data_IF_511741554458
#
_entry.id   IF_511741554458
#
_cell.length_a   1.000
_cell.length_b   1.000
_cell.length_c   1.000
_cell.angle_alpha   90.00
_cell.angle_beta   90.00
_cell.angle_gamma   90.00
#
_symmetry.space_group_name_H-M   'P 1'
#
loop_
_entity.id
_entity.type
_entity.pdbx_description
1 polymer ?
#
# COMPACT_ATOMS: atom_id res chain seq x y z
N UNK A 1 -15.52 -51.05 15.85
CA UNK A 1 -15.59 -49.86 14.24
C UNK A 1 -15.19 -50.80 13.27
N UNK A 2 -15.73 -51.23 12.54
CA UNK A 2 -15.00 -52.16 11.30
C UNK A 2 -14.26 -51.69 10.49
N UNK A 3 -13.42 -51.93 9.88
CA UNK A 3 -12.17 -51.50 8.80
C UNK A 3 -13.23 -50.68 7.97
N UNK A 4 -14.84 -50.82 7.68
CA UNK A 4 -15.70 -50.55 6.65
C UNK A 4 -15.60 -49.06 7.40
N UNK A 5 -15.98 -48.74 8.51
CA UNK A 5 -16.40 -47.36 9.18
C UNK A 5 -15.15 -46.54 9.10
N UNK A 6 -14.09 -47.12 8.95
CA UNK A 6 -13.14 -45.67 9.00
C UNK A 6 -12.35 -45.73 7.59
N UNK A 7 -12.74 -46.70 6.45
CA UNK A 7 -13.15 -46.37 5.08
C UNK A 7 -13.78 -44.98 4.76
N UNK A 8 -15.04 -45.11 5.37
CA UNK A 8 -16.12 -44.70 4.97
C UNK A 8 -16.06 -42.99 5.72
N UNK A 9 -14.86 -43.37 7.23
CA UNK A 9 -15.02 -42.01 7.17
C UNK A 9 -13.77 -41.21 6.82
N UNK A 10 -12.69 -41.68 6.13
CA UNK A 10 -11.64 -41.26 5.48
C UNK A 10 -12.42 -40.41 3.80
N UNK A 11 -13.23 -41.40 3.11
CA UNK A 11 -13.54 -41.12 2.45
C UNK A 11 -14.57 -39.34 2.49
N UNK A 12 -15.17 -39.52 3.65
CA UNK A 12 -16.14 -37.73 4.16
C UNK A 12 -15.31 -37.65 4.68
N UNK A 13 -14.15 -36.98 5.21
CA UNK A 13 -13.30 -36.41 5.53
C UNK A 13 -12.73 -35.56 4.12
N UNK A 14 -12.69 -36.74 3.06
CA UNK A 14 -11.91 -35.87 2.03
C UNK A 14 -12.63 -35.39 0.95
N UNK A 15 -13.84 -35.79 1.06
CA UNK A 15 -14.73 -35.06 0.42
C UNK A 15 -14.88 -33.54 0.63
N UNK A 16 -15.31 -33.47 1.74
CA UNK A 16 -15.00 -32.29 3.10
C UNK A 16 -14.16 -31.18 2.86
N UNK A 17 -13.61 -31.96 2.48
CA UNK A 17 -11.23 -30.80 1.91
C UNK A 17 -11.87 -30.10 1.03
N UNK A 18 -12.27 -31.38 0.12
CA UNK A 18 -12.12 -31.00 -1.43
C UNK A 18 -13.13 -29.85 -1.50
N UNK A 19 -14.32 -29.90 -0.75
CA UNK A 19 -15.67 -29.13 -0.58
C UNK A 19 -15.23 -27.71 0.16
N UNK A 20 -13.99 -27.62 1.03
CA UNK A 20 -13.61 -26.37 1.74
C UNK A 20 -12.95 -25.72 0.30
N UNK A 21 -11.59 -26.45 0.16
CA UNK A 21 -10.82 -25.84 -1.09
C UNK A 21 -11.94 -25.25 -2.36
N UNK A 22 -12.59 -26.09 -2.39
CA UNK A 22 -13.20 -25.37 -3.92
C UNK A 22 -13.93 -24.32 -3.69
N UNK A 23 -14.72 -23.64 -2.24
CA UNK A 23 -15.11 -22.85 -1.58
C UNK A 23 -14.09 -21.49 -1.52
N UNK A 24 -12.64 -22.21 -1.00
CA UNK A 24 -12.17 -20.98 -0.29
C UNK A 24 -11.40 -20.47 -1.56
N UNK A 25 -11.69 -21.40 -2.60
CA UNK A 25 -10.57 -20.78 -4.66
C UNK A 25 -11.86 -20.02 -5.28
N UNK A 26 -12.90 -20.34 -4.83
CA UNK A 26 -14.51 -19.53 -5.27
C UNK A 26 -14.22 -18.31 -4.72
N UNK A 27 -14.02 -18.15 -3.32
CA UNK A 27 -13.69 -17.08 -2.66
C UNK A 27 -12.93 -16.12 -2.47
N UNK A 28 -11.51 -16.74 -3.16
CA UNK A 28 -10.74 -15.78 -3.57
C UNK A 28 -10.60 -15.56 -4.94
N UNK A 29 -10.89 -16.19 -5.55
CA UNK A 29 -11.17 -15.78 -7.33
C UNK A 29 -12.24 -14.55 -7.37
N UNK A 30 -13.04 -14.41 -6.31
CA UNK A 30 -14.13 -13.25 -6.33
C UNK A 30 -13.12 -12.10 -5.63
N UNK A 31 -12.31 -12.23 -4.69
CA UNK A 31 -11.90 -11.13 -4.11
C UNK A 31 -10.63 -10.64 -5.33
N UNK A 32 -9.94 -11.35 -5.83
CA UNK A 32 -9.14 -11.11 -6.79
C UNK A 32 -9.80 -10.17 -7.90
N UNK A 33 -10.83 -10.61 -8.71
CA UNK A 33 -11.47 -10.39 -9.21
C UNK A 33 -12.22 -8.46 -9.10
N UNK A 34 -12.59 -8.17 -8.39
CA UNK A 34 -12.81 -7.76 -7.24
C UNK A 34 -11.39 -6.74 -7.03
N UNK A 35 -10.63 -6.79 -6.49
CA UNK A 35 -9.50 -6.13 -6.72
C UNK A 35 -8.98 -5.56 -8.10
N UNK A 36 -8.64 -6.69 -9.18
CA UNK A 36 -8.57 -6.18 -10.46
C UNK A 36 -8.84 -5.28 -10.44
N UNK A 37 -10.89 -5.40 -10.52
CA UNK A 37 -11.31 -4.17 -10.99
C UNK A 37 -11.22 -2.65 -10.24
N UNK A 38 -10.92 -2.67 -9.44
CA UNK A 38 -10.44 -1.73 -8.82
C UNK A 38 -8.80 -1.31 -8.82
N UNK A 39 -8.34 -2.03 -9.22
CA UNK A 39 -6.64 -1.55 -9.56
C UNK A 39 -6.83 -0.87 -11.40
N UNK A 40 -7.75 -1.18 -11.92
CA UNK A 40 -7.87 -0.77 -13.29
C UNK A 40 -8.67 0.35 -13.02
N UNK A 41 -10.09 0.78 -12.31
CA UNK A 41 -10.21 2.06 -11.62
C UNK A 41 -9.28 2.90 -11.17
N UNK A 42 -8.87 2.54 -10.47
CA UNK A 42 -7.54 3.55 -9.84
C UNK A 42 -6.46 3.77 -11.18
N UNK A 43 -6.00 2.93 -11.87
CA UNK A 43 -5.01 3.69 -13.11
C UNK A 43 -5.47 4.32 -14.28
N UNK A 44 -6.69 4.51 -14.32
CA UNK A 44 -7.25 5.75 -14.94
C UNK A 44 -8.02 6.84 -14.78
N UNK A 45 -8.05 7.00 -13.14
CA UNK A 45 -8.63 7.95 -12.23
C UNK A 45 -8.07 9.24 -12.65
N UNK A 46 -7.07 9.51 -12.65
CA UNK A 46 -6.64 10.90 -13.49
C UNK A 46 -6.89 11.34 -14.65
N UNK A 47 -7.93 10.90 -15.35
CA UNK A 47 -8.30 10.72 -16.70
C UNK A 47 -7.21 11.04 -17.65
N UNK A 48 -6.04 10.32 -17.51
CA UNK A 48 -4.76 10.42 -18.63
C UNK A 48 -4.27 9.15 -18.15
N UNK A 49 -3.39 8.40 -19.01
CA UNK A 49 -2.73 7.54 -18.98
C UNK A 49 -1.09 7.77 -19.16
N UNK A 50 -0.02 7.98 -18.21
CA UNK A 50 0.82 8.38 -18.61
C UNK A 50 1.88 6.98 -19.49
N UNK A 51 2.99 7.06 -19.57
CA UNK A 51 3.88 6.23 -20.32
C UNK A 51 3.66 5.22 -19.34
N UNK A 52 5.07 5.54 -18.04
CA UNK A 52 4.64 4.66 -16.68
C UNK A 52 3.55 3.88 -16.26
N UNK A 53 2.48 4.84 -16.06
CA UNK A 53 0.96 4.23 -15.78
C UNK A 53 0.52 2.71 -17.06
N UNK A 54 1.09 2.80 -18.20
CA UNK A 54 0.68 1.77 -19.49
C UNK A 54 1.72 0.69 -18.95
N UNK A 55 3.28 1.38 -18.54
CA UNK A 55 3.97 0.11 -18.24
C UNK A 55 3.11 -0.53 -16.87
N UNK A 56 2.89 0.19 -15.88
CA UNK A 56 2.70 -0.59 -14.87
C UNK A 56 1.25 -1.55 -14.81
N UNK A 57 0.49 -1.00 -15.64
CA UNK A 57 -0.75 -1.60 -15.93
C UNK A 57 -1.01 -3.00 -16.65
N UNK A 58 0.26 -2.68 -17.61
CA UNK A 58 0.54 -4.80 -18.33
C UNK A 58 1.63 -5.00 -17.42
N UNK A 59 2.23 -4.69 -16.46
CA UNK A 59 3.05 -5.31 -15.92
C UNK A 59 2.39 -6.36 -14.57
N UNK A 60 0.90 -5.45 -14.15
CA UNK A 60 0.05 -5.65 -13.43
C UNK A 60 -0.84 -6.94 -13.73
N UNK A 61 -0.87 -6.49 -15.28
CA UNK A 61 -2.06 -7.70 -15.88
C UNK A 61 -1.48 -9.33 -15.90
N UNK A 62 0.45 -8.58 -16.04
CA UNK A 62 1.02 -10.00 -16.21
C UNK A 62 1.29 -10.51 -14.54
N UNK A 63 0.98 -10.04 -13.92
CA UNK A 63 1.40 -11.17 -13.05
C UNK A 63 -0.24 -11.59 -12.39
N UNK A 64 -1.02 -10.66 -12.71
CA UNK A 64 -2.57 -11.20 -12.61
C UNK A 64 -3.06 -12.41 -13.42
N UNK A 65 -2.31 -12.60 -14.40
CA UNK A 65 -2.22 -13.75 -15.46
C UNK A 65 -1.14 -14.88 -14.72
N UNK A 66 -0.39 -14.84 -14.18
CA UNK A 66 0.54 -15.72 -13.57
C UNK A 66 0.07 -16.70 -12.31
N UNK A 67 -0.96 -15.71 -11.40
CA UNK A 67 -1.59 -16.08 -10.17
C UNK A 67 -3.42 -16.50 -10.75
N UNK A 68 -3.84 -15.81 -11.84
CA UNK A 68 -5.16 -16.20 -12.69
C UNK A 68 -4.99 -16.31 -13.22
N UNK A 69 -6.04 -17.58 -13.64
CA UNK A 69 -6.47 -17.96 -15.29
C UNK A 69 -7.70 -17.34 -15.29
N UNK A 70 -7.52 -15.72 -15.94
CA UNK A 70 -8.57 -15.20 -15.60
C UNK A 70 -8.51 -14.40 -17.40
N UNK A 71 -9.58 -15.09 -18.67
CA UNK A 71 -9.32 -15.16 -19.97
C UNK A 71 -9.37 -12.82 -20.00
N UNK A 72 -10.07 -12.53 -19.57
CA UNK A 72 -10.40 -10.72 -19.41
C UNK A 72 -8.80 -9.87 -19.24
N UNK A 73 -8.21 -10.50 -17.92
CA UNK A 73 -6.91 -10.10 -17.64
C UNK A 73 -5.71 -10.13 -19.03
N UNK A 74 -6.32 -11.45 -19.46
CA UNK A 74 -5.39 -11.93 -20.31
C UNK A 74 -5.63 -11.14 -21.78
N UNK A 75 -6.71 -11.18 -22.17
CA UNK A 75 -6.95 -9.84 -23.31
C UNK A 75 -6.83 -8.71 -23.29
N UNK A 76 -6.73 -7.81 -22.22
CA UNK A 76 -6.51 -6.89 -21.97
C UNK A 76 -4.96 -6.52 -21.90
N UNK A 77 -3.89 -7.34 -21.62
CA UNK A 77 -2.78 -7.64 -21.51
C UNK A 77 -1.91 -7.75 -23.15
N UNK A 78 -2.81 -8.43 -23.37
CA UNK A 78 -2.54 -8.87 -24.85
C UNK A 78 -3.24 -7.31 -25.84
N UNK A 79 -4.20 -7.00 -25.69
CA UNK A 79 -4.29 -5.48 -26.17
C UNK A 79 -3.39 -4.31 -26.06
N UNK A 80 -2.84 -4.35 -24.72
CA UNK A 80 -1.81 -3.08 -24.33
C UNK A 80 -0.22 -3.78 -25.03
N UNK A 81 -0.09 -5.06 -25.05
CA UNK A 81 1.38 -5.11 -25.62
C UNK A 81 1.27 -4.45 -27.45
N UNK A 82 -0.05 -5.71 -27.63
CA UNK A 82 -0.01 -5.13 -29.13
C UNK A 82 -0.56 -3.52 -29.54
N UNK A 83 -0.49 -2.59 -28.53
CA UNK A 83 -1.12 -1.36 -28.74
C UNK A 83 -2.35 -1.62 -29.72
N UNK A 84 -3.33 -1.83 -29.39
CA UNK A 84 -4.25 -2.10 -30.08
C UNK A 84 -5.59 -1.13 -30.38
N UNK A 85 -6.01 -0.04 -29.30
CA UNK A 85 -6.35 1.37 -28.56
C UNK A 85 -5.46 2.41 -30.24
N UNK A 86 -6.68 2.83 -30.26
CA UNK A 86 -6.50 4.16 -31.40
C UNK A 86 -6.51 5.37 -30.65
N UNK A 87 -5.96 5.50 -29.36
CA UNK A 87 -5.84 6.72 -28.51
C UNK A 87 -5.63 6.29 -26.95
N UNK A 88 -4.74 6.80 -26.27
CA UNK A 88 -5.42 7.13 -24.71
C UNK A 88 -6.93 7.20 -24.05
N UNK A 89 -7.89 8.02 -24.78
CA UNK A 89 -9.24 8.36 -24.58
C UNK A 89 -9.86 6.76 -24.83
N UNK A 90 -9.66 6.27 -26.38
CA UNK A 90 -10.05 4.89 -26.59
C UNK A 90 -9.34 3.71 -25.47
N UNK A 91 -8.20 3.79 -25.35
CA UNK A 91 -7.83 2.85 -24.27
C UNK A 91 -8.98 2.94 -22.38
N UNK A 92 -9.24 4.05 -22.08
CA UNK A 92 -9.76 4.06 -20.79
C UNK A 92 -11.43 3.78 -21.28
N UNK A 93 -12.01 4.37 -22.19
CA UNK A 93 -12.84 3.69 -22.72
C UNK A 93 -13.26 2.50 -22.84
N UNK A 94 -12.62 1.38 -23.06
CA UNK A 94 -12.24 -0.04 -23.03
C UNK A 94 -12.57 -0.38 -21.75
N UNK A 95 -11.29 0.27 -21.19
CA UNK A 95 -11.14 -0.16 -19.35
C UNK A 95 -12.44 -0.22 -18.90
N UNK A 96 -12.76 1.16 -18.75
CA UNK A 96 -14.18 1.48 -18.23
C UNK A 96 -15.37 0.71 -18.33
N UNK A 97 -15.39 0.70 -19.37
CA UNK A 97 -16.27 -0.86 -19.91
C UNK A 97 -16.03 -1.91 -19.81
N UNK A 98 -14.82 -2.66 -19.67
CA UNK A 98 -14.70 -3.92 -19.15
C UNK A 98 -14.26 -3.84 -17.77
N UNK A 99 -14.57 -2.80 -16.72
CA UNK A 99 -14.99 -2.76 -15.44
C UNK A 99 -16.40 -2.73 -15.20
N UNK A 100 -16.89 -2.09 -16.11
CA UNK A 100 -18.90 -2.00 -15.73
C UNK A 100 -19.09 -3.22 -16.07
N UNK A 101 -18.57 -4.20 -16.94
CA UNK A 101 -18.96 -5.52 -17.41
C UNK A 101 -18.80 -6.68 -15.93
N UNK A 102 -17.40 -6.50 -15.95
CA UNK A 102 -16.83 -7.77 -14.92
C UNK A 102 -17.30 -7.22 -13.52
N UNK A 103 -17.56 -6.47 -13.03
CA UNK A 103 -18.39 -5.78 -11.91
C UNK A 103 -20.11 -6.43 -11.88
N UNK A 104 -21.06 -6.13 -12.97
CA UNK A 104 -21.97 -6.55 -13.75
C UNK A 104 -21.86 -8.23 -13.33
N UNK A 105 -20.98 -8.89 -13.82
CA UNK A 105 -20.98 -10.22 -13.86
C UNK A 105 -21.17 -10.82 -12.45
N UNK A 106 -20.20 -10.16 -11.59
CA UNK A 106 -19.88 -10.30 -10.23
C UNK A 106 -21.03 -10.41 -9.43
N UNK A 107 -21.98 -9.51 -9.49
CA UNK A 107 -23.36 -9.28 -8.91
C UNK A 107 -24.27 -10.08 -9.45
N UNK A 108 -24.05 -10.44 -10.49
CA UNK A 108 -25.06 -11.48 -11.30
C UNK A 108 -24.97 -13.43 -10.34
N UNK A 109 -23.51 -13.08 -9.92
CA UNK A 109 -23.25 -14.00 -9.19
C UNK A 109 -23.68 -13.97 -7.54
N UNK A 110 -23.52 -13.13 -7.20
CA UNK A 110 -23.96 -12.44 -5.67
C UNK A 110 -24.14 -11.32 -4.99
N UNK A 111 -24.87 -10.54 -4.74
CA UNK A 111 -24.87 -9.42 -4.18
C UNK A 111 -22.75 -9.00 -3.96
N UNK A 112 -23.06 -7.48 -4.05
CA UNK A 112 -21.73 -6.98 -4.09
C UNK A 112 -21.56 -6.64 -2.33
N UNK A 113 -20.45 -6.95 -1.56
CA UNK A 113 -21.00 -7.17 -0.13
C UNK A 113 -19.82 -6.25 0.37
N UNK A 114 -19.91 -5.62 1.87
CA UNK A 114 -18.78 -4.89 2.33
C UNK A 114 -17.72 -5.13 1.86
N UNK A 115 -17.45 -6.44 2.07
CA UNK A 115 -15.65 -6.58 1.32
C UNK A 115 -15.06 -6.85 0.42
N UNK A 116 -16.16 -7.04 -0.49
CA UNK A 116 -16.07 -6.66 -1.88
C UNK A 116 -15.58 -5.28 -2.45
N UNK A 117 -16.38 -4.55 -1.45
CA UNK A 117 -16.43 -3.46 -1.37
C UNK A 117 -14.73 -2.12 -1.02
N UNK A 118 -14.41 -2.97 0.61
CA UNK A 118 -13.40 -2.67 0.94
C UNK A 118 -11.82 -2.94 -0.22
N UNK A 119 -12.11 -4.61 -1.06
CA UNK A 119 -11.45 -5.01 -1.57
C UNK A 119 -11.41 -4.10 -3.07
N UNK A 120 -12.33 -4.17 -3.68
CA UNK A 120 -12.21 -3.03 -4.66
C UNK A 120 -11.77 -1.89 -4.26
N UNK A 121 -11.52 -1.22 -3.22
CA UNK A 121 -10.71 0.16 -2.56
C UNK A 121 -9.42 -0.04 -2.51
N UNK A 122 -9.25 -0.90 -2.19
CA UNK A 122 -7.18 -1.34 -2.02
C UNK A 122 -7.18 -2.07 -3.42
N UNK A 123 -8.23 -2.26 -4.39
CA UNK A 123 -7.06 -2.35 -6.03
C UNK A 123 -7.19 -0.78 -6.29
N UNK A 124 -8.35 0.26 -6.32
CA UNK A 124 -8.43 1.21 -6.36
C UNK A 124 -7.08 2.40 -6.05
N UNK A 125 -6.69 1.95 -5.00
CA UNK A 125 -5.45 2.74 -4.92
C UNK A 125 -4.10 2.37 -4.65
N UNK A 126 -4.10 0.58 -5.00
CA UNK A 126 -2.79 0.29 -5.63
C UNK A 126 -2.69 0.81 -7.35
N UNK A 127 -3.75 1.02 -7.89
CA UNK A 127 -3.94 1.32 -9.38
C UNK A 127 -3.27 2.99 -9.22
N UNK A 128 -3.71 3.52 -8.24
CA UNK A 128 -3.55 4.75 -8.51
C UNK A 128 -1.85 5.06 -7.66
N UNK A 129 -1.38 4.60 -7.09
CA UNK A 129 0.22 4.07 -7.08
C UNK A 129 0.99 3.66 -7.89
N UNK A 130 0.35 2.93 -9.31
CA UNK A 130 1.30 1.91 -9.84
C UNK A 130 2.84 2.15 -10.81
N UNK A 131 2.64 4.03 -10.71
CA UNK A 131 3.42 4.78 -11.67
C UNK A 131 4.37 5.30 -10.38
N UNK A 132 4.09 5.13 -8.68
CA UNK A 132 5.11 6.05 -8.32
C UNK A 132 4.67 7.10 -7.51
N UNK A 133 3.79 8.06 -8.09
CA UNK A 133 3.21 8.95 -8.25
C UNK A 133 1.81 9.53 -7.86
N UNK A 134 1.57 9.88 -6.86
CA UNK A 134 -0.07 10.75 -6.38
C UNK A 134 -0.23 12.00 -7.24
N UNK A 135 -1.17 12.26 -8.10
CA UNK A 135 -1.67 13.40 -8.56
C UNK A 135 -2.64 14.39 -7.44
N UNK A 136 -2.88 15.82 -7.35
CA UNK A 136 -4.13 16.18 -6.45
C UNK A 136 -5.50 15.86 -7.12
N UNK A 137 -5.60 15.65 -8.44
CA UNK A 137 -6.80 14.63 -8.97
C UNK A 137 -7.27 13.18 -8.56
N UNK A 138 -6.13 12.70 -8.11
CA UNK A 138 -5.97 11.54 -7.98
C UNK A 138 -6.17 11.22 -6.00
N UNK A 139 -5.31 12.09 -5.87
CA UNK A 139 -6.00 11.82 -4.39
C UNK A 139 -7.35 12.38 -3.77
N UNK A 140 -7.82 13.64 -4.51
CA UNK A 140 -9.30 13.73 -4.75
C UNK A 140 -9.95 12.64 -5.10
N UNK A 141 -9.93 12.05 -6.12
CA UNK A 141 -10.81 10.33 -6.23
C UNK A 141 -10.60 9.63 -5.20
N UNK A 142 -9.42 9.64 -4.46
CA UNK A 142 -9.86 8.89 -2.97
C UNK A 142 -10.73 9.33 -2.21
N UNK A 143 -10.51 10.75 -1.98
CA UNK A 143 -11.51 11.19 -1.14
C UNK A 143 -13.16 10.90 -1.51
N UNK A 144 -13.26 11.10 -2.72
CA UNK A 144 -15.10 11.15 -3.33
C UNK A 144 -15.11 9.40 -2.86
N UNK A 145 -14.31 8.38 -3.42
CA UNK A 145 -14.76 6.94 -2.89
C UNK A 145 -15.42 7.10 -1.45
N UNK A 146 -14.55 7.71 -0.50
CA UNK A 146 -15.14 7.77 0.52
C UNK A 146 -16.44 8.49 1.20
N UNK A 147 -16.57 9.34 0.69
CA UNK A 147 -17.80 10.15 0.04
C UNK A 147 -18.81 9.40 0.02
N UNK A 148 -18.29 8.47 -0.71
CA UNK A 148 -19.89 7.56 -1.11
C UNK A 148 -20.04 6.21 -1.29
N UNK A 149 -19.26 6.16 -0.31
CA UNK A 149 -19.04 4.73 0.90
C UNK A 149 -19.38 4.95 2.23
N UNK A 150 -20.56 4.69 2.51
CA UNK A 150 -20.56 4.53 4.55
C UNK A 150 -19.67 3.38 4.72
N UNK A 151 -19.24 2.00 4.32
CA UNK A 151 -18.42 0.84 4.76
C UNK A 151 -17.12 1.95 4.56
N UNK A 152 -16.64 2.02 3.65
CA UNK A 152 -15.28 2.92 3.38
C UNK A 152 -15.16 4.12 4.60
N UNK A 153 -15.91 4.88 4.99
CA UNK A 153 -16.19 6.07 5.58
C UNK A 153 -16.06 5.34 7.27
N UNK A 154 -16.53 4.51 7.74
CA UNK A 154 -16.60 3.92 8.66
C UNK A 154 -15.82 2.60 9.26
N UNK A 155 -14.74 2.35 8.33
CA UNK A 155 -13.51 1.35 8.46
C UNK A 155 -12.73 1.88 9.53
N UNK A 156 -12.25 1.46 10.08
CA UNK A 156 -11.23 1.69 11.21
C UNK A 156 -9.95 1.43 10.17
N UNK A 157 -9.72 0.61 9.12
CA UNK A 157 -8.60 0.40 8.35
C UNK A 157 -8.05 1.25 7.43
N UNK A 158 -9.10 2.18 7.15
CA UNK A 158 -8.82 3.29 6.20
C UNK A 158 -8.94 5.07 6.65
N UNK A 159 -8.93 4.88 8.12
CA UNK A 159 -9.54 5.89 9.07
C UNK A 159 -7.79 6.83 8.45
N UNK A 160 -6.95 6.31 8.96
CA UNK A 160 -5.34 7.02 8.88
C UNK A 160 -5.27 7.66 7.23
N UNK A 161 -5.31 6.59 6.29
CA UNK A 161 -5.10 7.28 5.10
C UNK A 161 -6.33 8.39 4.65
N UNK A 162 -7.48 8.07 4.85
CA UNK A 162 -8.90 9.61 4.98
C UNK A 162 -7.81 10.83 5.87
N UNK A 163 -7.47 10.54 6.60
CA UNK A 163 -6.97 11.71 7.40
C UNK A 163 -5.82 11.86 7.06
N UNK A 164 -5.20 11.61 6.25
CA UNK A 164 -3.60 11.96 5.67
C UNK A 164 -4.14 12.74 4.33
N UNK A 165 -4.95 12.42 3.16
CA UNK A 165 -5.74 13.21 2.40
C UNK A 165 -5.99 14.18 2.70
N UNK A 166 -6.84 14.28 3.61
CA UNK A 166 -7.53 15.30 3.94
C UNK A 166 -6.87 16.32 4.44
N UNK A 167 -5.85 16.24 5.41
CA UNK A 167 -4.75 16.98 5.91
C UNK A 167 -3.56 17.47 4.62
N UNK A 168 -3.36 16.23 3.64
CA UNK A 168 -2.89 17.02 2.55
C UNK A 168 -3.44 18.01 1.00
N UNK A 169 -4.69 17.81 1.98
CA UNK A 169 -5.51 18.67 0.31
C UNK A 169 -6.45 19.54 1.12
N UNK A 170 -5.73 19.88 2.41
CA UNK A 170 -6.60 21.09 3.18
C UNK A 170 -6.49 22.79 2.44
N UNK A 171 -5.53 22.91 2.03
CA UNK A 171 -4.58 24.19 1.22
C UNK A 171 -5.18 24.12 -0.69
N UNK A 172 -5.40 22.83 -0.83
CA UNK A 172 -5.92 22.52 -2.26
C UNK A 172 -4.71 22.36 -3.41
N UNK A 173 -3.77 22.30 -2.50
CA UNK A 173 -2.20 21.92 -2.99
C UNK A 173 -1.82 20.64 -2.63
N UNK A 174 -1.50 19.87 -3.78
CA UNK A 174 -0.58 18.59 -2.96
C UNK A 174 0.74 18.89 -3.24
N UNK A 175 1.40 19.32 -2.23
CA UNK A 175 2.97 19.20 -2.52
C UNK A 175 3.62 17.83 -2.57
N UNK A 176 5.00 17.32 -3.22
CA UNK A 176 5.59 16.67 -3.64
C UNK A 176 5.90 15.50 -2.09
N UNK A 177 5.85 16.45 -0.71
CA UNK A 177 5.76 15.94 0.33
C UNK A 177 4.78 14.92 0.68
N UNK A 178 3.74 15.44 0.83
CA UNK A 178 2.40 14.72 0.82
C UNK A 178 1.96 13.88 -0.34
N UNK A 179 2.08 14.09 -1.30
CA UNK A 179 2.32 12.98 -2.43
C UNK A 179 2.98 11.73 -1.81
N UNK A 180 3.99 11.77 -1.74
CA UNK A 180 4.87 10.77 -1.04
C UNK A 180 4.20 10.24 0.22
N UNK A 181 3.60 10.99 0.98
CA UNK A 181 3.23 10.56 2.72
C UNK A 181 2.05 9.84 2.06
N UNK A 182 1.27 10.05 1.31
CA UNK A 182 -0.18 9.56 0.74
C UNK A 182 -0.09 8.35 -0.01
N UNK A 183 1.24 8.20 -0.63
CA UNK A 183 1.53 6.92 -1.25
C UNK A 183 2.50 6.09 -0.14
N UNK A 184 3.02 6.43 0.67
CA UNK A 184 3.66 5.45 1.62
C UNK A 184 2.32 5.06 2.47
N UNK A 185 1.26 5.59 2.83
CA UNK A 185 0.16 4.92 3.47
C UNK A 185 -1.07 4.13 2.70
N UNK A 186 -0.85 4.14 1.26
CA UNK A 186 -0.98 3.06 0.22
C UNK A 186 -1.04 2.36 0.18
N UNK A 187 0.74 2.43 0.04
CA UNK A 187 1.90 1.21 -0.05
C UNK A 187 1.46 0.14 0.99
N UNK A 188 1.05 0.73 2.42
CA UNK A 188 1.37 -0.04 3.57
C UNK A 188 -0.32 -0.98 3.46
N UNK A 189 -1.49 -0.08 3.05
CA UNK A 189 -2.54 -0.75 2.85
C UNK A 189 -2.59 -1.58 2.01
N UNK A 190 -2.14 -1.83 0.97
CA UNK A 190 -1.91 -2.57 -0.37
C UNK A 190 -1.04 -3.47 0.19
N UNK A 191 -0.42 -3.11 0.50
CA UNK A 191 1.00 -4.34 1.16
C UNK A 191 0.21 -5.53 2.11
N UNK A 192 -0.50 -5.05 3.11
CA UNK A 192 -0.87 -5.90 3.85
C UNK A 192 -2.49 -6.65 2.81
N UNK A 193 -3.17 -6.41 1.62
CA UNK A 193 -4.06 -7.00 0.59
C UNK A 193 -3.83 -8.37 0.51
N UNK A 194 -2.50 -9.06 0.41
CA UNK A 194 -2.00 -10.55 0.24
C UNK A 194 -2.95 -11.52 1.37
N UNK A 195 -2.99 -11.06 2.47
CA UNK A 195 -3.62 -11.55 3.92
C UNK A 195 -5.13 -11.34 3.50
N UNK A 196 -5.58 -10.40 2.68
CA UNK A 196 -7.02 -10.45 2.60
C UNK A 196 -7.44 -10.99 1.00
N UNK A 197 -6.67 -10.90 0.12
CA UNK A 197 -7.18 -11.12 -1.19
C UNK A 197 -6.19 -12.54 -1.46
N UNK A 198 -5.16 -12.90 -0.77
CA UNK A 198 -4.11 -14.07 -1.54
C UNK A 198 -3.46 -13.91 -2.43
N UNK A 199 -3.42 -12.73 -2.86
CA UNK A 199 -2.09 -12.01 -4.29
C UNK A 199 -1.06 -11.79 -3.34
N UNK A 200 0.16 -12.39 -3.44
CA UNK A 200 1.55 -12.18 -3.47
C UNK A 200 1.62 -10.96 -3.48
N UNK A 201 2.22 -9.49 -2.84
CA UNK A 201 2.85 -9.11 -2.63
C UNK A 201 4.19 -8.57 -3.40
N UNK A 202 4.40 -9.29 -4.36
CA UNK A 202 6.05 -9.53 -4.99
C UNK A 202 6.72 -8.44 -4.51
N UNK A 203 6.81 -7.73 -3.32
CA UNK A 203 8.02 -6.62 -2.71
C UNK A 203 9.13 -7.66 -2.50
N UNK A 204 9.96 -7.19 -2.68
CA UNK A 204 11.60 -8.15 -1.75
C UNK A 204 11.48 -7.85 -0.39
N UNK A 205 11.46 -8.96 0.39
CA UNK A 205 11.33 -8.84 1.89
C UNK A 205 12.63 -8.80 2.23
N UNK A 206 13.21 -7.43 2.78
CA UNK A 206 13.96 -7.33 3.26
C UNK A 206 13.99 -7.33 4.38
N UNK A 207 14.79 -7.97 5.31
CA UNK A 207 15.09 -8.07 6.75
C UNK A 207 15.73 -6.57 7.00
N UNK A 208 15.31 -5.46 8.02
CA UNK A 208 15.85 -4.58 8.30
C UNK A 208 16.56 -5.00 10.19
N UNK A 209 17.51 -4.02 9.94
CA UNK A 209 17.93 -4.75 11.87
C UNK A 209 17.03 -3.66 12.46
N UNK A 210 16.93 -4.32 13.48
CA UNK A 210 16.31 -3.71 14.63
C UNK A 210 16.44 -2.18 14.79
N UNK A 211 15.36 -1.52 15.13
CA UNK A 211 15.58 -0.14 15.29
C UNK A 211 15.85 0.13 16.41
N UNK A 212 16.66 1.27 16.39
CA UNK A 212 16.79 2.27 18.16
C UNK A 212 15.56 2.20 18.60
N UNK A 213 15.51 1.68 19.69
CA UNK A 213 14.00 1.59 20.36
C UNK A 213 14.59 2.52 21.79
N UNK A 214 15.88 2.65 22.38
CA UNK A 214 16.31 3.15 23.57
C UNK A 214 16.70 4.97 22.81
N UNK A 215 15.76 5.67 23.60
CA UNK A 215 16.09 6.83 23.24
C UNK A 215 17.64 7.64 23.64
N UNK A 216 18.42 6.94 24.46
CA UNK A 216 19.57 7.37 25.24
C UNK A 216 20.66 7.13 24.28
N UNK A 217 20.26 6.59 23.50
CA UNK A 217 21.64 6.10 22.11
C UNK A 217 21.44 7.15 21.19
N UNK A 218 20.28 7.94 21.35
CA UNK A 218 19.99 9.27 20.36
C UNK A 218 20.80 10.28 20.69
N UNK A 219 21.87 10.76 19.39
CA UNK A 219 22.47 11.84 19.14
C UNK A 219 21.49 13.14 18.24
N UNK A 220 20.73 14.25 18.80
CA UNK A 220 19.73 15.14 18.36
C UNK A 220 20.66 16.20 17.91
N UNK A 221 21.23 16.65 18.51
CA UNK A 221 21.96 18.09 18.04
C UNK A 221 23.17 17.57 16.47
N UNK A 222 22.82 17.99 15.40
CA UNK A 222 23.73 18.00 14.70
C UNK A 222 23.70 17.31 14.20
N UNK A 223 22.54 16.16 14.21
CA UNK A 223 22.42 14.41 13.51
C UNK A 223 21.00 15.23 12.51
N UNK A 224 21.68 14.40 11.12
CA UNK A 224 20.70 14.65 10.12
C UNK A 224 19.72 12.84 10.21
N UNK A 225 18.54 13.59 10.19
CA UNK A 225 17.09 12.62 10.23
C UNK A 225 16.68 12.25 8.76
N UNK A 226 15.88 11.06 8.45
CA UNK A 226 14.47 11.14 7.53
C UNK A 226 13.85 10.50 8.25
N UNK A 227 12.46 11.43 7.83
CA UNK A 227 11.42 10.22 8.04
C UNK A 227 10.86 9.54 7.15
N UNK A 228 10.23 8.57 7.51
CA UNK A 228 9.60 7.59 6.51
C UNK A 228 8.99 6.77 6.82
N UNK A 229 7.58 6.63 6.24
CA UNK A 229 5.88 6.61 6.70
C UNK A 229 5.17 7.38 7.23
N UNK A 230 4.23 6.87 7.80
CA UNK A 230 3.28 7.61 8.57
C UNK A 230 3.71 7.79 10.07
N UNK A 231 3.37 8.91 10.55
CA UNK A 231 3.96 9.52 11.57
C UNK A 231 2.78 9.32 12.88
N UNK A 232 2.80 9.19 13.71
CA UNK A 232 1.46 8.96 14.91
C UNK A 232 1.52 10.11 16.00
N UNK A 233 3.02 10.72 16.39
CA UNK A 233 3.06 11.77 16.96
C UNK A 233 2.95 13.31 16.71
N UNK A 234 1.98 13.45 15.37
CA UNK A 234 1.91 14.28 14.35
C UNK A 234 2.37 14.33 13.03
N UNK A 235 2.01 15.32 12.51
CA UNK A 235 2.34 15.73 11.24
C UNK A 235 3.99 15.67 10.56
N UNK A 236 4.15 15.58 9.48
CA UNK A 236 5.71 15.27 8.98
C UNK A 236 6.48 16.79 9.36
N UNK A 237 5.74 17.77 9.17
CA UNK A 237 6.01 19.25 9.61
C UNK A 237 6.65 19.80 10.71
N UNK A 238 5.36 18.78 11.58
CA UNK A 238 5.28 19.28 12.82
C UNK A 238 6.39 18.13 13.52
N UNK A 239 6.96 16.97 13.54
CA UNK A 239 8.02 16.63 13.75
C UNK A 239 9.15 17.06 13.19
N UNK A 240 9.40 17.50 12.06
CA UNK A 240 10.47 18.24 11.65
C UNK A 240 10.92 19.42 12.39
N UNK A 241 9.58 20.58 12.65
CA UNK A 241 9.72 21.41 13.48
C UNK A 241 10.51 20.79 14.34
N UNK A 242 10.35 20.04 15.30
CA UNK A 242 10.64 19.61 16.78
C UNK A 242 11.97 18.89 16.40
N UNK A 243 12.46 18.21 15.70
CA UNK A 243 13.93 18.00 15.40
C UNK A 243 14.85 18.88 15.18
N UNK A 244 14.15 19.97 14.49
CA UNK A 244 15.38 21.55 14.17
C UNK A 244 15.18 21.88 15.79
N UNK A 245 14.18 22.41 16.78
CA UNK A 245 13.98 23.02 17.47
C UNK A 245 14.79 22.28 18.90
N UNK A 246 15.08 21.23 18.69
CA UNK A 246 16.78 20.72 19.34
C UNK A 246 17.97 20.39 18.59
N UNK A 247 18.05 21.07 17.63
CA UNK A 247 18.95 21.04 17.01
C UNK A 247 19.65 20.53 16.00
N UNK A 248 18.89 19.36 15.87
CA UNK A 248 18.99 18.16 14.50
C UNK A 248 18.70 18.86 13.34
N UNK A 249 18.79 17.99 12.12
CA UNK A 249 18.55 18.25 10.49
C UNK A 249 17.85 17.53 10.53
N UNK A 250 16.34 18.38 9.70
CA UNK A 250 15.43 17.24 8.79
C UNK A 250 15.83 17.42 7.33
N UNK A 251 16.23 15.72 6.67
CA UNK A 251 16.39 15.97 5.54
C UNK A 251 14.73 14.82 4.56
N UNK A 252 14.67 15.49 3.33
CA UNK A 252 13.67 14.78 2.55
C UNK A 252 14.19 13.35 1.91
N UNK A 253 15.94 13.16 1.64
CA UNK A 253 16.07 12.38 1.52
C UNK A 253 16.72 11.60 2.28
N UNK A 254 17.27 10.57 1.63
CA UNK A 254 18.63 9.60 2.58
C UNK A 254 19.78 10.02 1.40
N UNK A 255 20.81 10.20 2.47
CA UNK A 255 21.70 10.69 1.63
C UNK A 255 22.72 10.01 2.75
N UNK A 256 24.32 9.97 1.93
CA UNK A 256 25.40 9.86 2.74
C UNK A 256 26.21 10.47 4.21
N UNK A 257 25.00 11.77 4.30
CA UNK A 257 25.35 12.49 5.47
C UNK A 257 23.58 11.76 6.19
N UNK A 258 22.96 11.18 6.03
CA UNK A 258 21.65 10.76 7.04
C UNK A 258 22.00 10.38 8.04
N UNK A 259 21.88 10.21 9.27
CA UNK A 259 22.63 9.99 10.60
C UNK A 259 21.46 8.23 10.91
N UNK A 260 20.37 9.58 10.68
CA UNK A 260 18.87 8.32 11.35
C UNK A 260 17.96 8.37 10.77
N UNK A 261 17.14 7.12 10.21
CA UNK A 261 16.32 6.91 9.35
C UNK A 261 15.27 6.71 10.49
N UNK A 262 14.26 7.74 10.86
CA UNK A 262 12.91 7.37 11.69
C UNK A 262 11.65 6.53 10.82
N UNK A 263 11.60 5.46 10.97
CA UNK A 263 10.58 4.52 10.88
C UNK A 263 9.37 4.81 11.58
N UNK A 264 8.47 5.35 11.11
CA UNK A 264 6.89 5.18 12.10
C UNK A 264 6.66 3.99 12.76
N UNK A 265 6.24 3.86 14.24
CA UNK A 265 5.96 3.03 14.85
C UNK A 265 4.76 1.84 14.49
N UNK A 266 4.07 2.53 13.35
CA UNK A 266 2.65 1.12 13.06
C UNK A 266 3.74 0.17 11.79
N UNK A 267 4.92 0.83 11.24
CA UNK A 267 6.05 0.26 10.10
C UNK A 267 6.62 -0.42 10.84
N UNK A 268 6.99 -0.36 12.44
CA UNK A 268 7.65 -1.06 13.68
C UNK A 268 7.38 -2.24 13.34
N UNK A 269 5.86 -2.49 13.69
CA UNK A 269 4.65 -4.11 14.44
C UNK A 269 5.29 -4.49 13.00
N UNK A 270 5.30 -4.53 11.92
CA UNK A 270 5.31 -4.95 10.54
C UNK A 270 6.59 -5.15 9.83
N UNK A 271 7.55 -5.19 10.46
CA UNK A 271 8.95 -4.59 10.74
C UNK A 271 9.49 -5.91 9.81
N UNK A 272 9.39 -7.00 9.90
CA UNK A 272 9.85 -8.01 9.13
C UNK A 272 9.22 -8.45 8.31
N UNK A 273 7.90 -7.91 7.78
CA UNK A 273 7.38 -8.47 6.17
C UNK A 273 6.62 -7.37 5.76
N UNK A 274 7.11 -5.55 5.73
CA UNK A 274 6.97 -4.60 4.87
C UNK A 274 7.33 -4.19 3.99
N UNK A 275 7.06 -4.07 2.80
CA UNK A 275 7.25 -3.09 1.73
C UNK A 275 8.04 -2.19 1.67
N UNK A 276 9.50 -1.89 2.02
CA UNK A 276 9.83 -0.72 2.00
C UNK A 276 10.10 0.31 0.72
N UNK A 277 9.42 0.85 1.59
CA UNK A 277 9.80 2.51 0.54
C UNK A 277 11.04 3.05 0.03
N UNK A 278 11.45 3.75 -1.06
CA UNK A 278 12.51 4.18 -1.19
C UNK A 278 13.97 4.44 -0.65
N UNK A 279 13.33 5.31 0.36
CA UNK A 279 13.82 5.95 1.45
C UNK A 279 14.99 5.09 2.18
N UNK A 280 14.11 3.54 2.73
CA UNK A 280 14.35 2.41 3.19
C UNK A 280 15.69 1.53 2.65
N UNK A 281 15.02 1.50 1.38
CA UNK A 281 16.13 0.87 0.16
C UNK A 281 17.27 1.34 0.59
N UNK A 282 17.33 2.62 0.10
CA UNK A 282 18.69 3.54 -0.20
C UNK A 282 19.27 3.62 1.29
N UNK A 283 18.50 3.84 2.28
CA UNK A 283 19.30 3.25 3.77
C UNK A 283 20.02 2.51 3.58
N UNK A 284 19.51 0.93 3.63
CA UNK A 284 20.49 -0.23 3.26
C UNK A 284 21.24 -0.16 1.86
N UNK A 285 21.34 -0.09 0.57
CA UNK A 285 22.60 0.59 0.06
C UNK A 285 23.56 1.50 0.31
N UNK A 286 23.18 2.46 1.49
CA UNK A 286 24.02 3.02 2.26
C UNK A 286 24.80 2.22 3.66
N UNK A 287 24.08 1.49 4.07
CA UNK A 287 24.47 0.87 5.19
C UNK A 287 25.88 -0.51 4.47
N UNK A 288 25.52 -1.19 3.43
CA UNK A 288 26.02 -1.93 2.68
C UNK A 288 27.01 -1.33 2.18
N UNK A 289 27.36 -0.02 1.44
CA UNK A 289 27.86 1.00 1.62
C UNK A 289 29.12 1.10 2.64
N UNK A 290 28.75 1.05 3.73
CA UNK A 290 29.29 1.15 5.01
C UNK A 290 29.11 2.25 5.78
N UNK A 291 28.44 3.15 5.73
CA UNK A 291 27.76 4.45 5.90
C UNK A 291 27.59 4.08 7.26
N UNK A 292 27.58 4.70 8.37
CA UNK A 292 26.62 5.02 9.76
C UNK A 292 25.13 4.81 9.77
N UNK A 293 24.81 4.79 9.09
CA UNK A 293 23.40 5.25 9.02
C UNK A 293 22.54 4.31 10.14
N UNK A 294 21.88 4.81 10.79
CA UNK A 294 21.00 3.73 11.72
C UNK A 294 19.42 3.73 11.80
N UNK A 295 18.53 2.71 11.85
CA UNK A 295 17.27 2.99 12.28
C UNK A 295 16.78 3.53 13.66
N UNK A 296 15.96 4.12 13.92
CA UNK A 296 15.09 4.27 14.49
C UNK A 296 13.74 4.67 14.51
N UNK A 297 12.86 3.78 15.67
CA UNK A 297 11.63 4.14 15.77
C UNK A 297 11.11 5.53 16.32
N UNK A 298 9.82 5.64 15.98
CA UNK A 298 9.34 7.34 16.02
C UNK A 298 8.92 7.56 17.93
N UNK A 299 9.18 5.96 18.17
CA UNK A 299 8.39 6.40 20.22
C UNK A 299 9.83 6.82 20.51
N UNK A 300 11.33 6.45 20.40
CA UNK A 300 12.43 6.34 20.46
C UNK A 300 13.04 8.23 20.56
N UNK A 301 12.67 8.63 19.17
CA UNK A 301 12.83 9.91 18.52
C UNK A 301 12.19 10.51 19.24
N UNK A 302 10.50 10.31 19.99
CA UNK A 302 9.79 11.52 20.80
C UNK A 302 10.08 11.51 22.18
N UNK A 303 10.57 10.36 22.11
CA UNK A 303 10.99 9.96 23.65
C UNK A 303 12.19 10.60 24.22
N UNK A 304 13.19 11.13 23.02
CA UNK A 304 14.33 11.73 23.12
C UNK A 304 14.30 13.20 23.21
N UNK A 305 13.07 13.50 22.47
CA UNK A 305 12.81 15.11 21.86
C UNK A 305 12.38 15.71 23.71
N UNK A 306 11.20 14.72 24.30
CA UNK A 306 11.16 15.16 25.29
C UNK A 306 11.50 15.23 26.50
N UNK A 307 12.50 14.42 26.67
CA UNK A 307 13.53 14.37 27.42
C UNK A 307 14.29 15.45 27.41
N UNK A 308 14.68 16.01 25.99
CA UNK A 308 15.58 17.00 25.82
C UNK A 308 14.84 18.73 26.76
N UNK A 309 13.72 18.29 26.97
CA UNK A 309 13.27 20.06 27.43
C UNK A 309 13.10 19.04 29.16
N UNK A 310 13.09 18.04 29.39
CA UNK A 310 13.10 18.27 30.90
C UNK A 310 14.28 18.82 31.49
N UNK A 311 13.61 19.21 32.93
CA UNK A 311 14.83 20.16 33.61
C UNK A 311 15.55 19.50 34.31
N UNK A 312 17.23 19.70 33.66
CA UNK A 312 18.15 18.77 34.21
C UNK A 312 18.38 19.22 35.68
N UNK A 313 17.96 17.82 36.77
CA UNK A 313 18.07 18.37 38.03
C UNK A 313 19.75 18.24 38.22
#
# INVERSE_FOLDING_TARGET
>A
MKLSDRAQLHIMDREAEEQINAFRKTANDRKRSVYWIGFLGGAISSNRIEEGEEEALLAEADKFREFFDDPDADDLAEDLRAKCFSSEADMMIQISRFIQEKRQSLEQESAYSETDEMNEFLGFCAGIICDGVILENEAQAILNRFKESDVLMTSALFLQLRRAIEAALEDQILTKEESEDVREWIAQLVGDGFVDTGIPNIGTVLRLDDPITDPDELTLHGAHFVLTGPMKFGTRTFIQAEIERVGGVCDPRTTQRTDYLVVSSEASRHWRTTHFGTKIERAKELIEEGHKLRFVSEDALAKAIYAFDAPKE
#
